data_IF_598996753092
#
_entry.id   IF_598996753092
#
_cell.length_a   1.000
_cell.length_b   1.000
_cell.length_c   1.000
_cell.angle_alpha   90.00
_cell.angle_beta   90.00
_cell.angle_gamma   90.00
#
_symmetry.space_group_name_H-M   'P 1'
#
loop_
_entity.id
_entity.type
_entity.pdbx_description
1 polymer ?
#
# COMPACT_ATOMS: atom_id res chain seq x y z
N UNK A 1 26.86 5.44 -9.29
CA UNK A 1 27.46 4.22 -8.48
C UNK A 1 25.82 3.93 -7.79
N UNK A 2 25.45 4.54 -6.77
CA UNK A 2 24.59 4.04 -6.21
C UNK A 2 23.22 3.66 -6.66
N UNK A 3 22.54 5.24 -7.97
CA UNK A 3 21.34 4.70 -8.61
C UNK A 3 21.81 3.45 -9.37
N UNK A 4 23.24 2.78 -10.10
CA UNK A 4 23.06 1.81 -11.15
C UNK A 4 23.59 1.05 -10.32
N UNK A 5 23.74 0.53 -8.43
CA UNK A 5 23.52 -0.39 -8.34
C UNK A 5 22.60 -1.28 -7.67
N UNK A 6 21.46 -0.05 -6.98
CA UNK A 6 19.89 0.04 -6.96
C UNK A 6 19.09 -0.80 -8.67
N UNK A 7 19.41 -0.59 -9.85
CA UNK A 7 18.24 -0.40 -10.19
C UNK A 7 19.14 -1.90 -11.67
N UNK A 8 20.70 -2.34 -11.42
CA UNK A 8 21.33 -3.21 -12.39
C UNK A 8 21.55 -4.30 -11.47
N UNK A 9 21.58 -4.45 -9.86
CA UNK A 9 21.70 -4.85 -8.92
C UNK A 9 20.34 -6.03 -8.30
N UNK A 10 21.15 -7.01 -7.95
CA UNK A 10 19.77 -8.02 -7.37
C UNK A 10 19.39 -7.41 -5.62
N UNK A 11 18.01 -7.52 -5.89
CA UNK A 11 17.56 -7.00 -4.33
C UNK A 11 18.13 -7.88 -3.08
N UNK A 12 18.24 -8.93 -3.25
CA UNK A 12 19.12 -9.78 -1.79
C UNK A 12 20.08 -11.18 -3.10
N UNK A 13 21.05 -11.87 -2.74
CA UNK A 13 21.61 -12.84 -3.57
C UNK A 13 20.74 -14.06 -3.86
N UNK A 14 19.67 -14.08 -3.23
CA UNK A 14 18.48 -15.14 -3.69
C UNK A 14 17.63 -14.74 -4.83
N UNK A 15 17.52 -13.33 -4.67
CA UNK A 15 16.45 -12.31 -5.75
C UNK A 15 17.08 -12.09 -6.72
N UNK A 16 17.24 -12.57 -7.83
CA UNK A 16 17.58 -12.26 -8.74
C UNK A 16 16.90 -10.76 -9.90
N UNK A 17 17.64 -9.62 -10.43
CA UNK A 17 16.74 -9.13 -11.33
C UNK A 17 16.57 -9.10 -12.72
N UNK A 18 15.59 -9.52 -13.13
CA UNK A 18 16.00 -9.75 -15.03
C UNK A 18 16.35 -8.31 -15.68
N UNK A 19 16.62 -8.62 -16.40
CA UNK A 19 17.30 -7.11 -17.25
C UNK A 19 16.34 -6.86 -18.28
N UNK A 20 15.29 -5.48 -17.80
CA UNK A 20 14.08 -4.47 -18.08
C UNK A 20 15.34 -4.07 -19.75
N UNK A 21 15.80 -4.00 -19.69
CA UNK A 21 16.86 -3.42 -21.38
C UNK A 21 16.71 -4.21 -21.89
N UNK A 22 17.04 -5.53 -21.53
CA UNK A 22 16.94 -6.52 -22.92
C UNK A 22 15.56 -6.51 -23.36
N UNK A 23 15.42 -6.34 -24.67
CA UNK A 23 14.03 -6.29 -25.27
C UNK A 23 13.53 -7.63 -25.37
N UNK A 24 13.67 -8.77 -25.58
CA UNK A 24 13.01 -10.33 -25.44
C UNK A 24 12.40 -10.35 -24.21
N UNK A 25 13.36 -9.81 -23.22
CA UNK A 25 13.13 -10.04 -21.86
C UNK A 25 11.57 -8.99 -21.88
N UNK A 26 11.44 -7.78 -21.51
CA UNK A 26 10.87 -7.06 -21.55
C UNK A 26 9.17 -7.23 -22.46
N UNK A 27 9.53 -8.16 -23.58
CA UNK A 27 8.20 -8.23 -24.26
C UNK A 27 7.91 -9.53 -23.61
N UNK A 28 8.52 -10.43 -23.23
CA UNK A 28 8.35 -11.54 -22.51
C UNK A 28 7.23 -11.07 -20.99
N UNK A 29 7.55 -10.55 -20.54
CA UNK A 29 7.24 -9.83 -19.40
C UNK A 29 5.87 -8.91 -19.34
N UNK A 30 5.88 -7.78 -20.67
CA UNK A 30 4.48 -7.46 -20.83
C UNK A 30 3.80 -8.54 -21.45
N UNK A 31 3.74 -9.23 -22.83
CA UNK A 31 2.96 -10.42 -22.69
C UNK A 31 2.64 -11.48 -21.62
N UNK A 32 3.02 -12.02 -20.73
CA UNK A 32 3.02 -12.29 -19.57
C UNK A 32 1.70 -11.84 -18.60
N UNK A 33 1.52 -10.34 -18.98
CA UNK A 33 0.90 -9.68 -17.89
C UNK A 33 -0.50 -9.67 -19.00
N UNK A 34 -0.50 -9.30 -20.09
CA UNK A 34 -1.79 -9.50 -21.15
C UNK A 34 -2.27 -11.03 -20.81
N UNK A 35 -1.35 -11.92 -20.88
CA UNK A 35 -1.76 -13.14 -20.86
C UNK A 35 -3.34 -13.68 -19.27
N UNK A 36 -2.19 -13.13 -18.41
CA UNK A 36 -3.01 -12.90 -17.07
C UNK A 36 -4.23 -11.91 -17.15
N UNK A 37 -4.10 -10.97 -17.75
CA UNK A 37 -5.74 -9.88 -17.79
C UNK A 37 -6.65 -10.94 -19.20
N UNK A 38 -6.15 -11.53 -19.92
CA UNK A 38 -7.01 -12.20 -21.14
C UNK A 38 -7.79 -13.52 -20.90
N UNK A 39 -6.37 -14.07 -20.26
CA UNK A 39 -6.90 -15.65 -19.48
C UNK A 39 -7.56 -15.50 -18.42
N UNK A 40 -7.39 -15.35 -17.29
CA UNK A 40 -8.12 -15.22 -15.91
C UNK A 40 -8.91 -13.79 -16.05
N UNK A 41 -8.91 -13.10 -16.56
CA UNK A 41 -10.27 -11.71 -16.46
C UNK A 41 -9.66 -10.82 -15.53
N UNK A 42 -8.04 -10.93 -14.79
CA UNK A 42 -7.89 -9.89 -13.67
C UNK A 42 -8.22 -8.36 -14.13
N UNK A 43 -8.61 -7.70 -12.62
CA UNK A 43 -9.29 -6.50 -13.15
C UNK A 43 -7.97 -5.09 -12.54
N UNK A 44 -6.89 -5.59 -12.27
CA UNK A 44 -5.77 -5.13 -11.70
C UNK A 44 -4.41 -5.66 -11.57
N UNK A 45 -3.54 -5.08 -11.06
CA UNK A 45 -2.10 -5.35 -10.74
C UNK A 45 -1.34 -4.93 -9.57
N UNK A 46 -0.86 -5.36 -8.48
CA UNK A 46 0.22 -4.78 -7.67
C UNK A 46 1.83 -5.18 -7.93
N UNK A 47 2.19 -4.22 -8.30
CA UNK A 47 3.76 -4.55 -9.48
C UNK A 47 4.66 -4.38 -7.93
N UNK A 48 4.98 -5.01 -7.19
CA UNK A 48 6.24 -5.31 -5.98
C UNK A 48 7.76 -4.71 -6.88
N UNK A 49 8.01 -3.21 -5.99
CA UNK A 49 9.39 -3.16 -5.83
C UNK A 49 9.90 -2.46 -6.87
N UNK A 50 8.51 -1.18 -7.33
CA UNK A 50 8.48 -0.90 -8.44
C UNK A 50 9.47 -0.10 -8.90
N UNK A 51 10.10 0.75 -8.00
CA UNK A 51 11.17 2.12 -7.97
C UNK A 51 12.41 1.09 -8.46
N UNK A 52 12.73 0.21 -8.42
CA UNK A 52 14.11 -0.92 -8.38
C UNK A 52 14.31 -1.34 -9.43
N UNK A 53 13.33 -1.23 -10.64
CA UNK A 53 13.52 -1.98 -11.76
C UNK A 53 13.72 -0.67 -13.08
N UNK A 54 13.98 -1.20 -13.98
CA UNK A 54 14.89 -0.04 -15.13
C UNK A 54 13.68 0.61 -15.33
N UNK A 55 13.42 1.96 -15.14
CA UNK A 55 12.41 2.85 -15.02
C UNK A 55 11.90 3.00 -16.52
N UNK A 56 12.77 3.21 -17.82
CA UNK A 56 12.37 2.71 -18.92
C UNK A 56 11.93 1.99 -19.52
N UNK A 57 12.43 0.89 -19.02
CA UNK A 57 11.80 -0.45 -18.95
C UNK A 57 10.38 -0.30 -18.88
N UNK A 58 10.15 -0.16 -17.12
CA UNK A 58 8.78 -0.15 -16.30
C UNK A 58 7.63 0.97 -17.39
N UNK A 59 8.38 2.50 -17.50
CA UNK A 59 7.81 2.77 -18.54
C UNK A 59 7.15 2.26 -19.59
N UNK A 60 7.62 1.59 -20.57
CA UNK A 60 7.39 0.96 -21.74
C UNK A 60 6.07 -0.57 -21.50
N UNK A 61 6.21 -0.84 -20.31
CA UNK A 61 5.30 -2.13 -19.70
C UNK A 61 3.85 -1.37 -19.71
N UNK A 62 4.47 -0.05 -18.65
CA UNK A 62 2.69 0.68 -18.23
C UNK A 62 2.12 0.76 -19.38
N UNK A 63 2.68 1.46 -20.24
CA UNK A 63 2.30 2.62 -21.37
C UNK A 63 1.62 1.24 -22.78
N UNK A 64 2.43 0.46 -22.53
CA UNK A 64 1.66 -0.83 -23.21
C UNK A 64 0.41 -1.16 -22.28
N UNK A 65 0.37 -1.27 -21.46
CA UNK A 65 -0.95 -1.84 -20.70
C UNK A 65 -2.03 -0.71 -20.79
N UNK A 66 -1.72 0.45 -20.24
CA UNK A 66 -2.50 1.51 -20.25
C UNK A 66 -3.53 1.91 -21.88
N UNK A 67 -2.45 1.30 -22.92
CA UNK A 67 -2.84 1.77 -24.13
C UNK A 67 -3.73 0.46 -24.61
N UNK A 68 -3.83 -0.78 -24.34
CA UNK A 68 -4.43 -2.06 -24.56
C UNK A 68 -5.93 -2.13 -23.44
N UNK A 69 -5.21 -1.74 -22.74
CA UNK A 69 -6.71 -2.09 -21.40
C UNK A 69 -6.65 -0.35 -20.80
N UNK A 70 -7.61 0.41 -21.30
CA UNK A 70 -7.48 1.78 -20.66
C UNK A 70 -8.13 2.05 -19.77
N UNK A 71 -9.51 1.04 -18.69
CA UNK A 71 -9.94 0.82 -17.92
C UNK A 71 -8.84 -0.03 -16.64
N UNK A 72 -7.92 -0.67 -17.08
CA UNK A 72 -6.66 -1.76 -16.17
C UNK A 72 -6.16 -0.74 -15.05
N UNK A 73 -6.44 -1.22 -14.03
CA UNK A 73 -5.65 -0.40 -12.73
C UNK A 73 -4.17 -0.95 -12.61
N UNK A 74 -2.89 -0.31 -12.51
CA UNK A 74 -1.88 -0.79 -11.73
C UNK A 74 -1.65 0.52 -10.39
N UNK A 75 -1.24 -0.74 -9.39
CA UNK A 75 -0.99 0.23 -8.77
C UNK A 75 0.89 -0.40 -8.10
N UNK A 76 1.80 0.59 -8.35
CA UNK A 76 3.22 0.33 -8.08
C UNK A 76 3.44 0.12 -6.55
N UNK A 77 3.79 -0.68 -5.85
CA UNK A 77 4.54 -0.57 -4.72
C UNK A 77 6.06 0.26 -4.34
N UNK A 78 6.30 1.53 -4.57
CA UNK A 78 6.83 3.04 -4.12
C UNK A 78 6.98 2.99 -3.07
N UNK A 79 8.32 1.92 -2.71
CA UNK A 79 8.63 2.12 -1.21
C UNK A 79 9.70 3.51 -1.01
N UNK A 80 9.21 4.28 -0.84
CA UNK A 80 9.85 5.73 -0.52
C UNK A 80 8.95 6.69 0.34
N UNK A 81 9.83 7.09 1.11
CA UNK A 81 9.14 8.02 2.41
C UNK A 81 9.45 8.98 2.32
N UNK A 82 9.29 9.74 1.26
CA UNK A 82 9.53 11.23 0.87
C UNK A 82 8.19 11.47 -0.02
N UNK A 83 7.11 11.90 -0.02
CA UNK A 83 6.04 12.20 -0.66
C UNK A 83 6.57 12.89 -2.16
N UNK A 84 7.82 13.59 -2.31
CA UNK A 84 8.02 14.05 -4.14
C UNK A 84 8.52 12.64 -4.58
N UNK A 85 9.13 12.04 -3.86
CA UNK A 85 10.19 10.81 -4.28
C UNK A 85 8.68 9.91 -5.15
N UNK A 86 7.74 9.53 -4.30
CA UNK A 86 6.36 8.72 -4.49
C UNK A 86 5.67 9.74 -5.81
N UNK A 87 5.48 11.16 -5.69
CA UNK A 87 5.05 11.41 -6.74
C UNK A 87 5.91 11.38 -8.19
N UNK A 88 7.35 11.49 -7.87
CA UNK A 88 7.86 11.59 -9.23
C UNK A 88 7.41 9.82 -10.23
N UNK A 89 6.93 8.78 -9.55
CA UNK A 89 6.51 7.84 -10.16
C UNK A 89 5.20 7.89 -10.23
N UNK A 90 4.44 8.96 -10.14
CA UNK A 90 3.20 8.93 -10.48
C UNK A 90 2.79 8.73 -12.27
N UNK A 91 1.81 8.73 -12.98
CA UNK A 91 1.34 9.06 -14.17
C UNK A 91 1.64 10.37 -14.46
N UNK A 92 2.20 11.24 -15.55
CA UNK A 92 2.28 12.52 -15.87
C UNK A 92 2.54 13.26 -14.78
N UNK A 93 3.70 12.56 -13.79
CA UNK A 93 4.32 13.59 -13.06
C UNK A 93 5.14 14.36 -13.62
N UNK A 94 5.81 15.76 -13.51
CA UNK A 94 6.41 16.76 -13.22
C UNK A 94 7.93 16.67 -12.75
N UNK A 95 7.97 15.77 -12.23
CA UNK A 95 9.00 15.59 -11.10
C UNK A 95 10.13 14.62 -11.89
N UNK A 96 9.97 13.83 -12.50
CA UNK A 96 10.45 13.14 -13.50
C UNK A 96 10.56 13.50 -14.97
N UNK A 97 11.70 13.01 -15.20
CA UNK A 97 12.15 13.09 -17.09
C UNK A 97 11.31 12.22 -17.52
N UNK A 98 11.32 10.71 -17.30
CA UNK A 98 10.31 9.87 -17.65
C UNK A 98 8.76 9.80 -17.19
N UNK A 99 7.96 9.68 -17.87
CA UNK A 99 6.78 9.50 -18.13
C UNK A 99 6.14 8.01 -17.41
N UNK A 100 6.25 7.90 -15.60
CA UNK A 100 5.97 6.30 -15.76
C UNK A 100 4.47 5.48 -15.95
N UNK A 101 3.84 6.17 -16.58
CA UNK A 101 2.37 5.88 -16.74
C UNK A 101 1.67 5.39 -15.74
N UNK A 102 2.17 4.65 -14.53
CA UNK A 102 1.74 3.73 -13.64
C UNK A 102 0.36 5.25 -12.74
N UNK A 103 -0.84 5.12 -12.66
CA UNK A 103 -1.98 5.52 -12.50
C UNK A 103 -1.62 5.45 -10.82
N UNK A 104 -1.80 4.23 -10.03
CA UNK A 104 -1.22 4.30 -8.66
C UNK A 104 -0.25 4.05 -7.63
N UNK A 105 -0.08 5.00 -6.94
CA UNK A 105 1.31 4.46 -6.05
C UNK A 105 0.94 4.32 -4.86
N UNK A 106 1.63 3.82 -4.09
CA UNK A 106 1.72 3.20 -2.67
C UNK A 106 2.39 4.33 -1.80
N UNK A 107 1.67 4.79 -0.61
CA UNK A 107 1.79 5.75 0.24
C UNK A 107 2.69 5.52 1.44
N UNK A 108 3.93 5.15 0.89
CA UNK A 108 4.83 4.93 2.50
C UNK A 108 5.32 6.10 3.42
N UNK A 109 5.20 7.30 2.92
CA UNK A 109 5.50 8.62 3.66
C UNK A 109 4.55 8.88 4.52
N UNK A 110 3.30 8.44 4.30
CA UNK A 110 1.93 8.53 5.38
C UNK A 110 1.61 7.44 5.95
N UNK A 111 2.26 6.39 5.60
CA UNK A 111 2.37 5.01 6.90
C UNK A 111 3.66 5.34 7.56
N UNK A 112 4.87 5.64 6.84
CA UNK A 112 5.95 5.93 8.33
C UNK A 112 5.25 7.05 9.11
N UNK A 113 5.09 8.31 8.70
CA UNK A 113 4.55 9.18 9.35
C UNK A 113 3.16 9.13 10.58
N UNK A 114 2.27 8.27 10.21
CA UNK A 114 1.48 7.33 11.26
C UNK A 114 1.76 7.07 12.06
N UNK A 115 2.79 6.00 11.71
CA UNK A 115 3.56 4.92 12.83
C UNK A 115 4.61 6.02 13.72
N UNK A 116 5.43 6.84 13.20
CA UNK A 116 5.95 7.56 13.80
C UNK A 116 5.19 7.95 15.05
N UNK A 117 3.82 9.43 14.44
CA UNK A 117 2.96 9.61 15.42
C UNK A 117 2.37 9.22 16.41
N UNK A 118 2.01 7.81 16.09
CA UNK A 118 1.40 7.04 17.32
C UNK A 118 1.90 6.67 18.62
N UNK A 119 3.44 7.25 19.25
CA UNK A 119 4.41 7.04 19.68
C UNK A 119 4.85 8.23 20.27
N UNK A 120 4.50 9.45 19.77
CA UNK A 120 4.91 10.82 20.04
C UNK A 120 3.51 11.60 20.96
N UNK A 121 3.77 12.01 22.31
CA UNK A 121 3.05 13.05 23.13
C UNK A 121 3.83 14.41 22.78
N UNK A 122 3.02 14.91 21.89
CA UNK A 122 4.07 16.70 21.60
C UNK A 122 2.71 17.38 20.65
N UNK A 123 3.00 18.72 21.33
CA UNK A 123 2.31 19.95 21.31
C UNK A 123 2.84 21.05 19.89
N UNK A 124 4.60 20.05 19.40
CA UNK A 124 5.13 20.58 18.59
C UNK A 124 4.62 20.12 17.40
N UNK A 125 5.31 21.39 16.00
CA UNK A 125 5.18 21.69 14.71
C UNK A 125 5.93 20.11 13.87
N UNK A 126 6.20 19.02 14.57
CA UNK A 126 7.05 18.49 13.97
C UNK A 126 6.78 17.49 14.14
N UNK A 127 6.01 16.79 15.20
CA UNK A 127 5.97 15.64 16.39
C UNK A 127 4.41 15.18 15.87
N UNK A 128 3.69 14.23 16.64
CA UNK A 128 2.41 13.63 17.05
C UNK A 128 1.21 13.86 15.60
N UNK A 129 0.20 14.39 16.10
CA UNK A 129 -0.64 15.43 14.50
C UNK A 129 0.13 16.24 13.48
N UNK A 130 0.71 16.60 14.04
CA UNK A 130 1.43 17.76 13.19
C UNK A 130 1.91 16.96 11.80
N UNK A 131 2.68 15.64 11.86
CA UNK A 131 3.68 15.07 11.44
C UNK A 131 2.50 14.45 10.45
N UNK A 132 1.68 13.75 10.73
CA UNK A 132 0.70 13.72 9.72
C UNK A 132 -0.23 14.42 8.87
N UNK A 133 -0.13 15.72 9.41
CA UNK A 133 -1.02 16.42 8.42
C UNK A 133 0.02 16.95 7.73
N UNK A 134 1.45 17.36 7.67
CA UNK A 134 2.46 17.38 6.92
C UNK A 134 2.81 16.55 6.31
N UNK A 135 2.23 15.20 6.03
CA UNK A 135 2.04 14.78 4.54
C UNK A 135 1.06 15.14 3.50
N UNK A 136 -0.04 15.60 3.83
CA UNK A 136 -0.85 16.20 3.02
C UNK A 136 -0.15 17.55 2.56
N UNK A 137 0.13 17.97 2.68
CA UNK A 137 0.65 19.56 2.82
C UNK A 137 2.18 19.77 1.34
N UNK A 138 2.03 18.27 0.81
CA UNK A 138 2.89 17.97 -0.59
C UNK A 138 1.17 17.18 -1.76
N UNK A 139 0.58 17.77 -1.65
CA UNK A 139 -0.75 16.99 -2.37
C UNK A 139 -0.47 18.04 -3.35
N UNK A 140 -0.17 18.24 -3.43
CA UNK A 140 0.24 19.39 -4.88
C UNK A 140 1.22 19.10 -5.74
N UNK A 141 2.49 18.08 -5.35
CA UNK A 141 3.27 17.41 -6.02
C UNK A 141 2.83 16.27 -6.67
N UNK A 142 1.79 15.69 -6.40
CA UNK A 142 1.14 14.28 -6.99
C UNK A 142 -0.17 15.13 -8.20
N UNK A 143 0.16 14.17 -9.25
CA UNK A 143 -0.77 14.48 -10.59
C UNK A 143 -1.79 14.45 -10.34
N UNK A 144 -2.13 13.41 -9.62
CA UNK A 144 -3.39 12.49 -8.79
C UNK A 144 -3.64 12.60 -7.50
N UNK A 145 -3.63 12.88 -6.87
CA UNK A 145 -3.81 12.73 -4.87
C UNK A 145 -4.85 11.53 -4.74
N UNK A 146 -6.17 11.70 -5.09
CA UNK A 146 -7.13 10.60 -5.28
C UNK A 146 -6.43 9.62 -5.86
N UNK A 147 -5.81 9.14 -6.26
CA UNK A 147 -4.90 7.67 -6.95
C UNK A 147 -3.70 7.07 -6.41
N UNK A 148 -3.60 7.62 -4.93
CA UNK A 148 -2.39 7.53 -4.25
C UNK A 148 -2.94 6.41 -3.06
N UNK A 149 -2.40 5.17 -3.06
CA UNK A 149 -2.80 4.05 -1.92
C UNK A 149 -2.37 4.48 -0.37
N UNK A 150 -3.12 4.58 0.31
CA UNK A 150 -2.46 5.01 1.67
C UNK A 150 -2.65 3.66 2.50
N UNK A 151 -2.32 3.44 3.42
CA UNK A 151 -2.33 2.25 4.14
C UNK A 151 -1.37 2.77 5.79
N UNK A 152 -2.08 2.03 6.75
CA UNK A 152 -1.03 2.22 8.15
C UNK A 152 -0.78 0.55 8.46
N UNK A 153 -0.62 -0.37 7.68
CA UNK A 153 0.15 -1.49 7.98
C UNK A 153 -0.22 -1.82 6.96
N UNK A 154 0.60 -3.04 6.02
CA UNK A 154 0.30 -4.18 5.15
C UNK A 154 1.58 -5.53 5.38
N UNK A 155 1.52 -6.52 4.98
CA UNK A 155 2.16 -7.42 4.79
C UNK A 155 3.48 -7.31 4.95
N UNK A 156 3.96 -6.36 4.90
CA UNK A 156 5.50 -6.49 4.63
C UNK A 156 6.45 -4.92 5.68
N UNK A 157 5.12 -4.85 6.48
CA UNK A 157 5.22 -4.15 7.67
C UNK A 157 4.98 -4.84 9.23
N UNK A 158 5.36 -4.05 9.95
CA UNK A 158 4.55 -4.13 11.60
C UNK A 158 3.08 -4.06 11.34
N UNK A 159 2.36 -5.17 12.01
CA UNK A 159 1.12 -4.81 12.61
C UNK A 159 1.01 -3.29 13.17
N UNK A 160 -0.34 -2.25 12.92
CA UNK A 160 -0.09 -1.31 13.53
C UNK A 160 -0.53 -1.46 14.99
N UNK A 161 -0.89 -2.34 15.71
CA UNK A 161 -0.74 -2.64 17.14
C UNK A 161 0.37 -3.31 17.48
N UNK A 162 1.43 -3.73 16.91
CA UNK A 162 2.81 -4.10 16.92
C UNK A 162 2.47 -5.23 18.20
N UNK A 163 3.34 -5.09 19.51
CA UNK A 163 2.96 -6.46 20.06
C UNK A 163 1.32 -5.52 20.91
N UNK A 164 1.23 -4.48 21.07
CA UNK A 164 -0.20 -4.18 21.96
C UNK A 164 -0.98 -4.69 21.85
N UNK A 165 -2.25 -3.98 22.12
CA UNK A 165 -3.59 -3.88 22.10
C UNK A 165 -4.44 -3.28 22.44
N UNK A 166 -3.76 -1.88 22.30
CA UNK A 166 -4.11 -0.46 22.11
C UNK A 166 -5.07 0.11 21.30
N UNK A 167 -6.51 -0.18 20.40
CA UNK A 167 -7.51 -0.16 19.91
C UNK A 167 -8.08 1.38 19.56
N UNK A 168 -7.54 2.13 20.83
CA UNK A 168 -7.40 3.72 20.19
C UNK A 168 -6.37 4.38 19.61
N UNK A 169 -5.30 4.17 19.55
CA UNK A 169 -4.53 4.57 18.36
C UNK A 169 -4.87 4.25 17.17
N UNK A 170 -5.17 2.66 17.13
CA UNK A 170 -5.87 2.22 15.90
C UNK A 170 -6.97 2.79 14.96
N UNK A 171 -8.07 3.10 16.05
CA UNK A 171 -8.97 3.50 15.39
C UNK A 171 -9.24 5.07 15.01
N UNK A 172 -7.75 5.90 15.77
CA UNK A 172 -7.68 6.81 15.27
C UNK A 172 -6.87 6.81 13.82
N UNK A 173 -6.23 6.51 13.60
CA UNK A 173 -5.32 5.98 12.25
C UNK A 173 -6.54 6.09 11.67
N UNK A 174 -7.33 4.87 11.55
CA UNK A 174 -8.33 4.33 10.16
C UNK A 174 -9.06 5.49 10.17
N UNK A 175 -9.89 6.20 11.24
CA UNK A 175 -10.56 7.50 11.27
C UNK A 175 -9.97 8.55 10.04
N UNK A 176 -8.65 8.54 10.44
CA UNK A 176 -8.03 9.67 9.11
C UNK A 176 -7.80 9.02 8.19
N UNK A 177 -7.47 7.47 7.85
CA UNK A 177 -7.35 6.87 6.72
C UNK A 177 -8.29 6.85 5.67
N UNK A 178 -9.17 6.64 6.57
CA UNK A 178 -10.31 6.17 5.94
C UNK A 178 -11.67 7.46 5.33
N UNK A 179 -11.17 8.59 5.98
CA UNK A 179 -11.32 10.09 5.65
C UNK A 179 -10.94 11.00 4.90
N UNK A 180 -9.55 10.82 4.85
CA UNK A 180 -8.87 11.57 3.56
C UNK A 180 -8.86 11.33 2.27
N UNK A 181 -8.79 11.92 1.02
CA UNK A 181 -8.59 11.96 -0.46
C UNK A 181 -7.71 10.92 -0.77
N UNK A 182 -7.38 9.88 -0.26
CA UNK A 182 -6.96 8.78 -0.86
C UNK A 182 -7.54 7.39 -0.89
N UNK A 183 -7.33 6.16 -1.60
CA UNK A 183 -7.40 4.94 -1.82
C UNK A 183 -6.72 4.34 -0.76
N UNK A 184 -7.73 3.94 0.47
CA UNK A 184 -7.61 3.38 1.73
C UNK A 184 -7.26 1.58 1.27
N UNK A 185 -6.26 1.21 1.87
CA UNK A 185 -5.41 -0.21 1.90
C UNK A 185 -5.55 0.02 3.23
N UNK A 186 -6.21 -1.40 3.28
CA UNK A 186 -7.10 -2.53 4.82
C UNK A 186 -6.42 -3.38 4.29
N UNK A 187 -5.32 -4.27 5.64
CA UNK A 187 -4.61 -5.24 5.75
C UNK A 187 -5.82 -6.33 6.62
N UNK A 188 -5.76 -7.24 6.14
CA UNK A 188 -6.81 -8.39 6.70
C UNK A 188 -6.30 -8.69 7.91
N UNK A 189 -7.46 -8.99 9.24
CA UNK A 189 -7.17 -9.23 10.53
C UNK A 189 -7.09 -7.69 11.27
N UNK A 190 -7.22 -6.66 10.56
CA UNK A 190 -6.86 -5.58 11.44
C UNK A 190 -8.17 -5.46 12.22
N UNK A 191 -9.46 -5.66 11.42
CA UNK A 191 -10.97 -5.73 12.00
C UNK A 191 -11.33 -6.13 13.03
N UNK A 192 -10.12 -7.34 13.52
CA UNK A 192 -10.10 -8.12 14.65
C UNK A 192 -9.11 -8.04 15.51
N UNK A 193 -8.29 -6.85 15.09
CA UNK A 193 -7.16 -6.36 16.24
C UNK A 193 -5.75 -7.56 16.12
N UNK A 194 -5.89 -8.24 14.64
CA UNK A 194 -4.45 -8.94 14.49
C UNK A 194 -3.40 -8.13 15.04
N UNK A 195 -2.26 -8.63 15.46
CA UNK A 195 -1.02 -8.18 15.79
C UNK A 195 0.15 -8.69 15.23
N UNK A 196 1.28 -8.20 15.35
CA UNK A 196 2.15 -8.78 15.02
C UNK A 196 3.25 -7.74 14.75
N UNK A 197 4.53 -8.15 14.43
CA UNK A 197 5.86 -7.70 14.36
C UNK A 197 6.88 -8.31 13.46
N UNK A 198 7.58 -7.72 12.37
CA UNK A 198 8.60 -8.07 12.07
C UNK A 198 10.16 -8.62 12.58
N UNK A 199 9.98 -8.11 13.65
CA UNK A 199 11.28 -8.44 14.51
C UNK A 199 11.33 -9.77 15.21
N UNK A 200 9.91 -10.48 15.24
CA UNK A 200 9.73 -12.10 15.45
C UNK A 200 9.92 -12.63 14.25
N UNK A 201 9.47 -12.55 12.88
CA UNK A 201 10.03 -13.09 11.60
C UNK A 201 8.57 -12.27 11.03
N UNK A 202 8.81 -12.35 9.31
CA UNK A 202 8.02 -12.48 8.48
C UNK A 202 6.62 -12.63 8.58
N UNK A 203 6.67 -14.23 8.68
CA UNK A 203 5.09 -14.91 9.18
C UNK A 203 4.55 -14.26 10.30
N UNK A 204 5.17 -13.39 11.25
CA UNK A 204 4.25 -13.22 12.08
C UNK A 204 3.76 -11.72 12.14
N UNK A 205 3.49 -11.41 10.86
CA UNK A 205 2.52 -9.96 10.73
C UNK A 205 1.64 -10.58 9.10
N UNK A 206 2.03 -12.04 9.17
CA UNK A 206 1.33 -12.81 8.05
C UNK A 206 0.51 -14.03 8.81
N UNK A 207 0.40 -13.81 9.75
CA UNK A 207 -0.82 -15.44 10.47
C UNK A 207 -1.93 -14.94 9.77
N UNK A 208 -2.35 -16.69 9.72
CA UNK A 208 -3.48 -16.93 9.22
C UNK A 208 -4.74 -16.42 9.53
N UNK A 209 -5.48 -16.28 9.00
CA UNK A 209 -6.93 -15.39 9.89
C UNK A 209 -7.72 -16.49 10.79
N UNK A 210 -8.04 -15.79 12.04
CA UNK A 210 -8.51 -17.39 12.74
C UNK A 210 -10.02 -17.84 12.40
N UNK A 211 -9.97 -19.03 11.73
CA UNK A 211 -10.95 -19.75 11.15
C UNK A 211 -11.66 -19.63 9.88
N UNK A 212 -10.06 -19.61 9.33
CA UNK A 212 -10.12 -19.99 7.60
C UNK A 212 -9.55 -21.06 7.55
N UNK A 213 -9.30 -22.12 8.61
CA UNK A 213 -7.98 -23.17 8.14
C UNK A 213 -9.37 -24.50 9.13
N UNK A 214 -8.67 -25.70 8.77
CA UNK A 214 -9.12 -26.70 9.15
C UNK A 214 -8.45 -27.28 10.45
N UNK A 215 -8.92 -27.54 11.80
CA UNK A 215 -8.56 -27.40 12.77
C UNK A 215 -7.70 -25.88 13.79
N UNK A 216 -8.90 -25.14 12.86
CA UNK A 216 -8.91 -23.45 13.92
C UNK A 216 -9.73 -23.77 14.58
N UNK A 217 -9.29 -23.49 16.13
CA UNK A 217 -9.87 -23.70 17.46
C UNK A 217 -11.08 -22.71 17.80
N UNK A 218 -11.34 -21.13 16.97
CA UNK A 218 -11.87 -20.11 17.20
C UNK A 218 -12.12 -19.74 15.93
N UNK A 219 -13.03 -19.43 15.42
CA UNK A 219 -13.85 -18.72 14.15
C UNK A 219 -14.01 -16.95 13.94
N UNK A 220 -13.17 -16.43 13.47
CA UNK A 220 -13.23 -14.67 13.83
C UNK A 220 -14.46 -14.33 12.84
N UNK A 221 -14.25 -15.10 11.47
CA UNK A 221 -15.72 -14.43 10.95
C UNK A 221 -16.83 -14.61 11.35
N UNK A 222 -17.26 -15.38 12.13
CA UNK A 222 -18.37 -15.27 12.84
C UNK A 222 -18.17 -14.45 14.29
N UNK A 223 -19.69 -13.69 14.67
CA UNK A 223 -19.46 -12.56 15.89
C UNK A 223 -19.08 -13.67 17.36
N UNK A 224 -19.61 -14.54 17.50
CA UNK A 224 -19.15 -15.50 18.71
C UNK A 224 -17.71 -15.98 18.64
N UNK A 225 -17.09 -16.17 17.67
CA UNK A 225 -15.70 -16.73 18.07
C UNK A 225 -14.48 -15.30 18.15
N UNK A 226 -15.40 -14.25 17.59
CA UNK A 226 -14.66 -12.53 18.35
C UNK A 226 -14.86 -12.38 19.72
N UNK A 227 -13.67 -11.81 20.57
CA UNK A 227 -14.22 -11.51 21.45
C UNK A 227 -14.99 -9.94 22.00
N UNK A 228 -15.55 -9.64 22.94
CA UNK A 228 -15.72 -8.29 23.11
C UNK A 228 -15.30 -7.19 22.34
N UNK A 229 -13.88 -6.77 22.44
CA UNK A 229 -13.04 -5.92 22.04
C UNK A 229 -12.90 -6.12 20.20
N UNK A 230 -12.84 -7.15 19.59
CA UNK A 230 -12.88 -7.58 18.16
C UNK A 230 -14.27 -7.05 18.06
N UNK A 231 -15.14 -7.70 18.71
CA UNK A 231 -16.65 -7.03 18.19
C UNK A 231 -16.81 -5.93 18.05
N UNK A 232 -16.30 -4.96 18.68
CA UNK A 232 -16.87 -3.51 19.01
C UNK A 232 -15.61 -2.72 17.95
N UNK A 233 -14.35 -3.32 17.56
CA UNK A 233 -13.74 -3.13 16.45
C UNK A 233 -14.39 -3.34 15.32
N UNK A 234 -15.26 -4.09 14.78
CA UNK A 234 -15.74 -4.86 14.00
C UNK A 234 -16.77 -3.85 13.13
N UNK A 235 -17.67 -3.67 14.35
CA UNK A 235 -19.12 -2.77 13.89
C UNK A 235 -18.49 -1.65 14.26
N UNK A 236 -17.39 -1.57 14.66
CA UNK A 236 -16.60 0.47 14.64
C UNK A 236 -16.51 0.66 12.69
N UNK A 237 -15.58 -0.15 12.83
CA UNK A 237 -14.96 -0.67 11.40
C UNK A 237 -16.04 -0.35 10.15
N UNK A 238 -16.82 -1.30 10.68
CA UNK A 238 -17.60 -1.64 9.11
C UNK A 238 -18.49 -0.14 9.28
N UNK A 239 -18.95 0.33 10.62
CA UNK A 239 -20.11 1.75 10.14
C UNK A 239 -18.84 3.39 9.87
N UNK A 240 -17.88 2.96 9.72
CA UNK A 240 -17.41 3.77 9.33
C UNK A 240 -16.70 3.71 7.57
N UNK A 241 -16.86 2.28 7.10
CA UNK A 241 -16.99 2.16 5.75
C UNK A 241 -18.23 1.89 5.38
N UNK A 242 -18.68 1.83 5.81
CA UNK A 242 -20.23 2.26 5.10
C UNK A 242 -20.80 3.47 4.89
N UNK A 243 -20.23 4.32 5.73
CA UNK A 243 -20.69 5.54 5.92
C UNK A 243 -19.79 6.49 4.64
N UNK A 244 -18.24 5.56 4.66
CA UNK A 244 -17.28 6.41 3.28
C UNK A 244 -18.22 6.12 2.14
N UNK A 245 -18.50 4.48 1.57
CA UNK A 245 -18.72 4.45 0.75
C UNK A 245 -20.50 4.86 0.40
N UNK A 246 -21.00 5.44 1.43
CA UNK A 246 -21.92 6.01 1.00
C UNK A 246 -22.00 8.07 0.71
N UNK A 247 -20.75 7.85 1.12
CA UNK A 247 -20.14 10.02 1.09
C UNK A 247 -19.36 9.97 -0.52
N UNK A 248 -20.37 10.94 -1.59
CA UNK A 248 -19.49 10.80 -2.95
C UNK A 248 -18.41 11.80 -2.61
N UNK A 249 -18.09 12.67 -1.62
CA UNK A 249 -17.09 13.46 -1.49
C UNK A 249 -15.92 12.97 -1.17
N UNK A 250 -15.48 11.75 -0.95
CA UNK A 250 -14.55 10.97 -0.33
C UNK A 250 -14.49 10.35 -1.12
N UNK A 251 -15.46 9.74 -1.79
CA UNK A 251 -15.13 8.50 -2.90
C UNK A 251 -14.96 8.61 -4.07
N UNK A 252 -15.24 9.96 -4.76
CA UNK A 252 -14.81 10.93 -6.11
C UNK A 252 -13.56 11.45 -5.90
#
# INVERSE_FOLDING_TARGET
VDLRETVDGWFVPTMPDLNQRNPHVMKYLIQNSEWWIETVGIDGIRMDTYPYADRDGMALWMKTLDREYPNFNTVGETWVTEPAYTAAWQKDSKLARTNSYLPTVMDFAFYDRINQAKNEETDDWWHGFNRIYNSFVYDYLYPNPSSVMAFIENHDTDRFLGKGKDSTALKQALAILLTVNRIPQLYYGTEVLMNGTKEITDGNVRKDFPGGFPGDEVNKFTRDGRTRAENAMFDWLSRILHWRQGNETITK
#
